data_IF_350165463268
#
_entry.id   IF_350165463268
#
_cell.length_a   1.000
_cell.length_b   1.000
_cell.length_c   1.000
_cell.angle_alpha   90.00
_cell.angle_beta   90.00
_cell.angle_gamma   90.00
#
_symmetry.space_group_name_H-M   'P 1'
#
loop_
_entity.id
_entity.type
_entity.pdbx_description
1 polymer ?
#
# COMPACT_ATOMS: atom_id res chain seq x y z
N UNK A 1 2.36 -17.61 -1.50
CA UNK A 1 3.43 -17.10 -1.87
C UNK A 1 3.80 -15.45 -0.85
N UNK A 2 5.02 -15.47 -0.38
CA UNK A 2 5.28 -14.13 0.10
C UNK A 2 6.52 -13.88 -0.49
N UNK A 3 6.81 -12.40 -0.77
CA UNK A 3 7.96 -11.35 -0.73
C UNK A 3 8.02 -10.96 -0.09
N UNK A 4 9.89 -10.34 0.44
CA UNK A 4 10.07 -9.85 1.16
C UNK A 4 10.46 -8.19 -0.02
N UNK A 5 10.04 -7.23 0.64
CA UNK A 5 10.02 -6.21 -0.38
C UNK A 5 12.08 -5.63 0.23
N UNK A 6 12.50 -5.10 -1.00
CA UNK A 6 13.75 -4.97 -1.00
C UNK A 6 14.49 -4.22 -2.16
N UNK A 7 13.99 -2.51 -2.10
CA UNK A 7 13.56 -1.58 -0.79
C UNK A 7 12.45 -1.68 0.09
N UNK A 8 11.59 -1.36 0.90
CA UNK A 8 10.80 -1.30 1.16
C UNK A 8 9.80 0.19 0.67
N UNK A 9 8.41 0.17 0.35
CA UNK A 9 8.08 0.95 -0.23
C UNK A 9 7.19 1.79 0.69
N UNK A 10 7.06 2.85 0.41
CA UNK A 10 6.36 4.29 1.31
C UNK A 10 4.65 3.77 0.84
N UNK A 11 3.76 3.41 1.67
CA UNK A 11 2.70 3.83 1.10
C UNK A 11 1.71 4.16 2.76
N UNK A 12 0.41 4.76 1.91
CA UNK A 12 -0.62 5.03 2.47
C UNK A 12 -2.09 3.84 2.92
N UNK A 13 -2.35 4.17 3.85
CA UNK A 13 -3.41 3.29 4.29
C UNK A 13 -4.45 3.52 4.87
N UNK A 14 -5.45 3.36 5.27
CA UNK A 14 -6.56 3.47 6.38
C UNK A 14 -6.67 4.12 7.26
N UNK A 15 -5.59 3.66 7.46
CA UNK A 15 -4.83 3.59 8.94
C UNK A 15 -3.82 4.90 9.66
N UNK A 16 -3.58 5.40 8.04
CA UNK A 16 -2.18 6.60 7.84
C UNK A 16 -1.06 5.85 7.42
N UNK A 17 0.48 6.37 7.54
CA UNK A 17 1.18 6.31 6.46
C UNK A 17 1.99 4.72 6.96
N UNK A 18 2.62 4.36 6.16
CA UNK A 18 3.78 3.79 6.52
C UNK A 18 4.40 2.79 5.75
N UNK A 19 5.31 2.21 6.17
CA UNK A 19 6.69 1.11 5.35
C UNK A 19 6.18 0.00 4.48
N UNK A 20 5.35 -0.36 3.50
CA UNK A 20 5.52 -2.05 3.44
C UNK A 20 6.47 -2.77 3.07
N UNK A 21 6.79 -3.60 3.57
CA UNK A 21 8.08 -4.64 4.00
C UNK A 21 7.87 -5.98 3.69
N UNK A 22 6.71 -6.19 3.61
CA UNK A 22 6.33 -8.07 2.95
C UNK A 22 4.71 -7.91 2.15
N UNK A 23 4.85 -8.87 1.19
CA UNK A 23 3.67 -8.99 0.04
C UNK A 23 3.64 -10.46 0.35
N UNK A 24 2.33 -11.04 0.81
CA UNK A 24 1.65 -12.04 0.95
C UNK A 24 0.36 -11.95 -0.11
N UNK A 25 0.53 -13.45 -0.84
CA UNK A 25 0.06 -13.91 -1.91
C UNK A 25 -0.99 -15.06 -1.52
N UNK A 26 -2.18 -15.48 -1.19
CA UNK A 26 -2.67 -16.74 -0.99
C UNK A 26 -3.26 -17.33 -2.11
N UNK A 27 -3.07 -16.87 -3.03
CA UNK A 27 -3.53 -17.59 -4.62
C UNK A 27 -4.58 -16.23 -5.65
N UNK A 28 -4.68 -17.10 -6.52
CA UNK A 28 -5.49 -15.82 -7.78
C UNK A 28 -6.32 -15.11 -7.35
N UNK A 29 -7.25 -16.27 -6.81
CA UNK A 29 -8.88 -15.68 -6.27
C UNK A 29 -8.25 -14.64 -4.93
N UNK A 30 -7.58 -14.61 -4.48
CA UNK A 30 -7.33 -13.54 -3.28
C UNK A 30 -6.44 -12.43 -3.37
N UNK A 31 -6.71 -11.09 -3.16
CA UNK A 31 -6.33 -10.41 -2.97
C UNK A 31 -4.72 -10.40 -2.43
N UNK A 32 -3.90 -9.91 -2.90
CA UNK A 32 -2.31 -9.35 -2.26
C UNK A 32 -2.65 -8.42 -0.78
N UNK A 33 -2.05 -9.09 0.24
CA UNK A 33 -1.99 -8.37 1.50
C UNK A 33 -0.41 -8.06 1.56
N UNK A 34 -0.69 -7.20 2.28
CA UNK A 34 0.79 -6.45 2.67
C UNK A 34 1.06 -5.95 3.82
N UNK A 35 1.87 -6.33 4.54
CA UNK A 35 1.94 -5.92 5.63
C UNK A 35 2.88 -4.70 6.08
N UNK A 36 2.29 -3.54 6.72
CA UNK A 36 3.37 -2.62 7.22
C UNK A 36 3.39 -1.95 8.05
N UNK A 37 4.39 -1.60 8.71
CA UNK A 37 4.71 -0.92 9.70
C UNK A 37 4.37 0.78 9.49
N UNK A 38 3.50 0.83 10.36
CA UNK A 38 2.68 2.36 10.36
C UNK A 38 3.44 3.17 11.17
N UNK A 39 3.23 4.21 10.72
CA UNK A 39 4.14 5.71 11.92
C UNK A 39 3.86 5.85 13.50
N UNK A 40 2.65 5.31 13.78
CA UNK A 40 2.26 5.08 15.08
C UNK A 40 3.07 4.09 15.36
N UNK A 41 3.86 3.08 14.74
CA UNK A 41 4.27 1.84 15.68
C UNK A 41 4.06 0.55 15.39
N UNK A 42 2.14 0.48 14.84
CA UNK A 42 1.86 -0.56 14.56
C UNK A 42 2.18 -1.23 13.71
N UNK A 43 1.80 -2.83 13.70
CA UNK A 43 2.01 -3.26 12.69
C UNK A 43 1.10 -3.91 11.90
N UNK A 44 0.44 -3.94 10.40
CA UNK A 44 -0.77 -4.23 10.48
C UNK A 44 -1.02 -4.71 8.57
N UNK A 45 -1.70 -5.55 8.59
CA UNK A 45 -1.88 -6.41 7.31
C UNK A 45 -2.99 -5.31 6.55
N UNK A 46 -2.91 -5.32 5.15
CA UNK A 46 -3.48 -4.72 4.82
C UNK A 46 -4.02 -4.98 3.02
N UNK A 47 -5.05 -5.33 2.48
CA UNK A 47 -5.46 -5.21 1.21
C UNK A 47 -4.83 -4.95 0.08
N UNK A 48 -4.23 -5.24 -1.01
CA UNK A 48 -4.11 -4.38 -1.87
C UNK A 48 -4.67 -3.24 -2.50
N UNK A 49 -6.14 -3.42 -2.27
CA UNK A 49 -7.29 -2.42 -2.65
C UNK A 49 -6.99 -1.05 -1.89
N UNK A 50 -6.75 -1.13 -0.49
CA UNK A 50 -6.42 -0.33 0.25
C UNK A 50 -5.73 0.40 0.82
N UNK A 51 -4.40 0.21 0.03
CA UNK A 51 -3.20 0.57 0.09
C UNK A 51 -3.17 1.46 -1.41
N UNK A 52 -2.54 2.76 -1.09
CA UNK A 52 -2.26 3.88 -2.44
C UNK A 52 -0.51 4.50 -2.18
N UNK A 53 -0.14 4.66 -3.51
CA UNK A 53 1.73 5.09 -3.09
C UNK A 53 1.23 6.45 -2.26
N UNK A 54 2.35 6.49 -1.53
CA UNK A 54 2.84 8.43 -1.22
C UNK A 54 2.76 9.12 -2.20
N UNK A 55 3.21 10.13 -2.16
CA UNK A 55 3.42 11.24 -2.78
C UNK A 55 4.71 11.37 -2.47
N UNK A 56 5.75 11.75 -3.79
CA UNK A 56 7.38 11.93 -3.65
C UNK A 56 7.43 12.71 -4.57
N UNK A 57 8.07 13.62 -3.90
CA UNK A 57 8.71 15.16 -4.45
C UNK A 57 9.79 14.73 -5.54
N UNK A 58 10.63 14.05 -5.59
CA UNK A 58 11.69 13.01 -6.32
C UNK A 58 11.49 12.77 -7.79
N UNK A 59 10.23 12.26 -7.89
CA UNK A 59 9.60 11.89 -9.32
C UNK A 59 8.69 13.03 -9.31
N UNK A 60 8.36 13.69 -9.22
CA UNK A 60 7.43 15.27 -9.00
C UNK A 60 6.33 14.98 -8.35
N UNK A 61 5.78 13.82 -7.92
CA UNK A 61 4.45 13.72 -7.70
C UNK A 61 4.18 13.76 -6.29
N UNK A 62 3.59 15.41 -6.43
CA UNK A 62 3.69 16.41 -5.78
C UNK A 62 2.05 15.94 -4.34
N UNK A 63 1.51 15.60 -5.46
CA UNK A 63 -0.47 14.84 -4.72
C UNK A 63 -0.12 14.11 -4.86
N UNK A 64 -1.56 13.16 -3.84
CA UNK A 64 -1.93 11.91 -4.09
C UNK A 64 -3.29 11.89 -5.18
N UNK A 65 -2.72 10.94 -6.16
CA UNK A 65 -3.85 10.58 -7.28
C UNK A 65 -5.15 10.62 -6.83
N UNK A 66 -6.39 11.20 -6.97
CA UNK A 66 -7.55 11.01 -6.68
C UNK A 66 -8.21 9.63 -6.89
N UNK A 67 -9.26 9.01 -6.25
CA UNK A 67 -9.56 7.89 -6.29
C UNK A 67 -9.95 7.90 -7.85
N UNK A 68 -9.72 6.84 -8.60
CA UNK A 68 -10.77 7.11 -9.88
C UNK A 68 -12.65 7.37 -9.30
N UNK A 69 -12.79 7.65 -10.46
CA UNK A 69 -14.20 7.96 -10.61
C UNK A 69 -15.06 6.88 -11.26
N UNK A 70 -15.66 5.93 -10.65
CA UNK A 70 -16.73 4.78 -11.03
C UNK A 70 -17.05 5.48 -12.48
N UNK A 71 -16.81 4.27 -13.65
CA UNK A 71 -17.20 4.60 -14.47
C UNK A 71 -18.41 3.64 -14.39
N UNK A 72 -18.85 3.22 -13.92
CA UNK A 72 -20.43 2.82 -13.92
C UNK A 72 -21.26 3.14 -13.15
N UNK A 73 -22.82 3.12 -13.49
CA UNK A 73 -23.20 4.39 -13.02
C UNK A 73 -24.10 3.38 -11.99
#
# INVERSE_FOLDING_TARGET
MMLQLNPEIWVMTPKGEGLAFLVTDYGLDHNKVFSVLLQNGDVLDFDLKDIRRCENATYGLISQPKPPEPHYP
#
